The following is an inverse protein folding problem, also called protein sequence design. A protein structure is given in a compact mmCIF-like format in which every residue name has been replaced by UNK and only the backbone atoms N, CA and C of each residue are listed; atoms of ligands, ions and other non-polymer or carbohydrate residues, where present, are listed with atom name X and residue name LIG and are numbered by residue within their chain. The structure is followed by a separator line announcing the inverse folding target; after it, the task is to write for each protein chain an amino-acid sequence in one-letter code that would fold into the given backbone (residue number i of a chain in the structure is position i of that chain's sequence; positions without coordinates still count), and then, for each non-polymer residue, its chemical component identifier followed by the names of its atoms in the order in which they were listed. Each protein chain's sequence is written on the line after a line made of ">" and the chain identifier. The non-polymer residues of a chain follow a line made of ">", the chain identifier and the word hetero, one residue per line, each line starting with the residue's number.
data_IF_028836230689
#
_entry.id   IF_028836230689
#
_cell.length_a   1.000
_cell.length_b   1.000
_cell.length_c   1.000
_cell.angle_alpha   90.00
_cell.angle_beta   90.00
_cell.angle_gamma   90.00
#
_symmetry.space_group_name_H-M   'P 1'
#
loop_
_entity.id
_entity.type
_entity.pdbx_description
1 polymer ?
#
# COMPACT_ATOMS: atom_id res chain seq x y z
N UNK A 1 33.20 -31.41 -22.11
CA UNK A 1 33.56 -31.17 -20.81
C UNK A 1 31.78 -30.63 -20.72
N UNK A 2 31.41 -31.46 -19.28
CA UNK A 2 29.95 -31.23 -18.46
C UNK A 2 30.21 -29.93 -17.89
N UNK A 3 29.45 -28.86 -17.86
CA UNK A 3 29.15 -27.25 -17.66
C UNK A 3 29.38 -27.30 -15.80
N UNK A 4 29.09 -28.96 -15.16
CA UNK A 4 28.46 -28.76 -13.60
C UNK A 4 29.20 -29.90 -13.19
N UNK A 5 30.59 -29.55 -11.91
CA UNK A 5 31.23 -30.15 -11.89
C UNK A 5 30.79 -30.32 -10.08
N UNK A 6 29.39 -31.11 -9.54
CA UNK A 6 29.28 -31.29 -8.38
C UNK A 6 29.80 -32.49 -8.00
N UNK A 7 30.66 -32.38 -7.13
CA UNK A 7 31.22 -33.82 -6.32
C UNK A 7 29.97 -34.73 -5.69
N UNK A 8 30.15 -36.02 -5.54
CA UNK A 8 28.87 -36.98 -4.63
C UNK A 8 28.48 -35.71 -3.23
N UNK A 9 29.87 -36.25 -2.94
CA UNK A 9 30.50 -35.62 -1.75
C UNK A 9 29.58 -34.46 -1.17
N UNK A 10 29.99 -33.17 -1.71
CA UNK A 10 29.55 -32.16 -2.04
C UNK A 10 27.82 -31.94 -2.10
N UNK A 11 27.48 -32.62 -3.57
CA UNK A 11 26.11 -33.09 -2.91
C UNK A 11 25.19 -33.70 -1.77
N UNK A 12 26.11 -34.63 -0.86
CA UNK A 12 25.12 -34.86 -0.02
C UNK A 12 25.43 -34.34 1.13
N UNK A 13 26.29 -33.30 1.71
CA UNK A 13 26.44 -32.03 1.98
C UNK A 13 25.60 -31.26 2.38
N UNK A 14 25.45 -30.89 1.06
CA UNK A 14 24.52 -29.72 0.91
C UNK A 14 22.92 -30.72 1.17
N UNK A 15 22.45 -31.63 0.91
CA UNK A 15 21.26 -32.65 1.24
C UNK A 15 21.21 -32.87 2.70
N UNK A 16 22.30 -32.77 3.64
CA UNK A 16 22.52 -32.79 5.00
C UNK A 16 22.16 -31.64 5.75
N UNK A 17 22.49 -30.50 5.35
CA UNK A 17 22.14 -28.82 5.75
C UNK A 17 21.10 -28.81 5.52
N UNK A 18 20.69 -28.84 4.26
CA UNK A 18 19.25 -28.69 3.40
C UNK A 18 18.29 -29.34 4.89
N UNK A 19 18.64 -30.66 5.10
CA UNK A 19 17.18 -31.48 5.95
C UNK A 19 17.17 -31.04 7.24
N UNK A 20 18.41 -30.56 8.07
CA UNK A 20 19.10 -29.99 9.22
C UNK A 20 18.17 -28.66 9.25
N UNK A 21 18.35 -27.48 8.07
CA UNK A 21 17.71 -26.51 8.70
C UNK A 21 16.15 -26.50 8.05
N UNK A 22 15.40 -27.71 7.53
CA UNK A 22 14.41 -27.81 7.12
C UNK A 22 13.51 -28.30 8.70
N UNK A 23 14.49 -29.19 9.77
CA UNK A 23 13.91 -29.68 10.44
C UNK A 23 13.90 -28.46 12.03
N UNK A 24 14.85 -27.60 11.87
CA UNK A 24 15.24 -26.67 12.75
C UNK A 24 14.40 -25.47 12.61
N UNK A 25 13.61 -25.56 11.05
CA UNK A 25 12.70 -24.14 10.89
C UNK A 25 11.39 -24.92 10.91
N UNK A 26 10.98 -25.97 11.23
CA UNK A 26 10.10 -26.73 11.43
C UNK A 26 9.63 -26.88 12.71
N UNK A 27 10.54 -26.83 13.71
CA UNK A 27 10.60 -26.52 14.60
C UNK A 27 10.25 -25.81 15.65
N UNK A 28 10.95 -24.26 14.98
CA UNK A 28 10.94 -22.70 15.33
C UNK A 28 9.56 -22.61 15.30
N UNK A 29 8.39 -23.18 13.76
CA UNK A 29 7.10 -22.56 13.41
C UNK A 29 6.48 -23.43 14.36
N UNK A 30 7.02 -24.85 15.02
CA UNK A 30 5.46 -25.22 15.83
C UNK A 30 5.61 -24.45 17.12
N UNK A 31 6.83 -23.60 17.86
CA UNK A 31 6.94 -23.28 19.02
C UNK A 31 6.72 -21.70 18.86
N UNK A 32 5.74 -21.48 17.66
CA UNK A 32 4.66 -19.76 17.34
C UNK A 32 3.52 -20.14 17.62
N UNK A 33 3.17 -19.57 19.38
CA UNK A 33 1.31 -19.69 19.17
C UNK A 33 0.60 -18.92 18.86
N UNK A 34 1.36 -17.46 18.88
CA UNK A 34 0.26 -16.40 18.88
C UNK A 34 1.49 -15.31 17.56
N UNK A 35 0.95 -15.04 16.87
CA UNK A 35 1.44 -13.64 15.82
C UNK A 35 0.67 -12.51 15.93
N UNK A 36 1.07 -11.09 16.93
CA UNK A 36 0.47 -10.11 16.86
C UNK A 36 0.80 -9.39 15.77
N UNK A 37 -0.14 -8.47 15.36
CA UNK A 37 -0.05 -7.58 14.11
C UNK A 37 -1.13 -6.44 14.63
N UNK A 38 -0.32 -5.33 13.80
CA UNK A 38 -1.38 -4.02 14.24
C UNK A 38 -1.18 -3.38 15.66
N UNK A 39 -0.44 -3.77 16.21
CA UNK A 39 -0.13 -3.69 17.80
C UNK A 39 -0.30 -2.56 18.67
N UNK A 40 -0.42 -1.62 17.43
CA UNK A 40 -0.54 0.21 18.01
C UNK A 40 -1.38 0.47 18.23
N UNK A 41 -1.65 0.96 19.58
CA UNK A 41 -3.26 1.43 20.52
C UNK A 41 -4.12 2.43 19.24
N UNK A 42 -5.44 2.40 18.98
CA UNK A 42 -6.08 3.19 18.08
C UNK A 42 -7.42 3.18 18.90
N UNK A 43 -8.35 3.92 18.45
CA UNK A 43 -9.40 3.65 18.82
C UNK A 43 -10.39 4.14 17.06
N UNK A 44 -11.95 3.17 17.26
CA UNK A 44 -12.60 3.75 15.59
C UNK A 44 -13.48 5.25 15.92
N UNK A 45 -12.98 6.04 15.30
CA UNK A 45 -13.48 7.54 15.60
C UNK A 45 -14.94 7.70 14.33
N UNK A 46 -14.71 6.88 13.00
CA UNK A 46 -15.77 6.87 12.42
C UNK A 46 -16.00 5.38 11.83
N UNK A 47 -17.64 5.07 11.39
CA UNK A 47 -17.45 3.76 11.23
C UNK A 47 -18.76 3.81 10.23
N UNK A 48 -18.22 3.23 8.91
CA UNK A 48 -19.96 3.50 7.69
C UNK A 48 -19.81 1.89 7.00
N UNK A 49 -20.96 1.39 7.15
CA UNK A 49 -20.59 -0.11 6.07
C UNK A 49 -19.36 -0.63 7.22
N UNK A 50 -18.62 -1.44 5.85
CA UNK A 50 -17.31 -2.02 6.29
C UNK A 50 -16.09 -0.95 6.52
N UNK A 51 -15.82 0.17 6.36
CA UNK A 51 -15.08 1.30 6.42
C UNK A 51 -15.14 1.42 8.12
N UNK A 52 -13.48 1.55 8.43
CA UNK A 52 -13.61 2.06 9.52
C UNK A 52 -12.54 3.24 9.99
N UNK A 53 -12.72 4.38 10.58
CA UNK A 53 -11.46 5.50 10.42
C UNK A 53 -11.15 5.01 11.76
N UNK A 54 -9.71 4.81 11.51
CA UNK A 54 -9.08 4.68 13.65
C UNK A 54 -8.22 6.30 13.31
N UNK A 55 -8.05 6.47 14.80
CA UNK A 55 -7.15 7.09 15.36
C UNK A 55 -6.01 6.47 16.11
N UNK A 56 -5.19 6.61 15.80
CA UNK A 56 -3.91 6.05 16.48
C UNK A 56 -3.66 6.80 18.08
N UNK A 57 -3.46 6.11 18.99
CA UNK A 57 -3.26 7.13 20.26
C UNK A 57 -1.66 7.61 20.39
N UNK A 58 -1.86 8.91 20.38
CA UNK A 58 -0.68 9.66 20.42
C UNK A 58 0.55 9.47 21.30
N UNK A 59 1.59 9.33 21.51
CA UNK A 59 2.64 9.10 22.21
C UNK A 59 3.68 10.06 22.47
N UNK A 60 3.69 11.63 21.83
CA UNK A 60 3.86 12.77 22.56
C UNK A 60 2.54 13.48 22.85
N UNK A 61 3.22 14.64 23.67
CA UNK A 61 2.23 15.77 24.48
C UNK A 61 0.96 16.42 23.36
N UNK A 62 2.35 16.84 22.31
CA UNK A 62 1.95 17.63 21.47
C UNK A 62 2.16 17.18 20.20
N UNK A 63 1.54 16.30 19.42
CA UNK A 63 1.30 16.11 17.86
C UNK A 63 0.67 17.00 17.15
N UNK A 64 1.37 16.65 15.65
CA UNK A 64 1.35 17.94 15.00
C UNK A 64 -0.42 18.97 14.86
N UNK A 65 -0.86 19.25 14.52
CA UNK A 65 -1.94 20.71 15.02
C UNK A 65 -3.03 19.97 13.55
N UNK A 66 -2.76 19.76 12.84
CA UNK A 66 -2.68 19.71 10.86
C UNK A 66 -2.50 17.83 11.04
N UNK A 67 -3.75 17.42 11.64
CA UNK A 67 -3.85 15.75 11.24
C UNK A 67 -3.41 14.66 9.87
N UNK A 68 -2.83 13.77 10.59
CA UNK A 68 -2.08 13.07 9.23
C UNK A 68 -3.20 12.23 8.62
N UNK A 69 -4.25 11.71 7.69
CA UNK A 69 -4.89 10.73 7.46
C UNK A 69 -4.47 10.04 6.07
N UNK A 70 -3.87 8.96 6.67
CA UNK A 70 -3.66 7.88 5.66
C UNK A 70 -4.58 6.53 4.89
N UNK A 71 -4.56 6.79 3.80
CA UNK A 71 -5.56 6.25 2.73
C UNK A 71 -4.51 4.85 1.94
N UNK A 72 -4.66 3.94 2.71
CA UNK A 72 -4.33 2.58 1.92
C UNK A 72 -5.19 2.16 0.86
N UNK A 73 -4.78 1.55 -0.15
CA UNK A 73 -5.38 0.18 -1.27
C UNK A 73 -6.32 -0.34 -0.86
N UNK A 74 -7.34 -0.59 -1.77
CA UNK A 74 -8.39 -1.68 -1.21
C UNK A 74 -7.49 -3.27 -1.38
N UNK A 75 -6.45 -3.24 -1.72
CA UNK A 75 -5.56 -4.57 -2.20
C UNK A 75 -5.24 -5.01 -0.85
N UNK A 76 -5.21 -6.01 -0.21
CA UNK A 76 -4.61 -6.42 1.18
C UNK A 76 -4.91 -5.34 2.08
N UNK A 77 -4.78 -5.68 3.46
CA UNK A 77 -4.95 -4.75 5.21
C UNK A 77 -3.93 -3.52 4.85
N UNK A 78 -4.56 -2.62 5.79
CA UNK A 78 -3.75 -1.58 6.00
C UNK A 78 -2.93 -1.89 7.24
N UNK A 79 -2.89 -2.90 7.77
CA UNK A 79 -2.31 -3.34 9.05
C UNK A 79 -0.29 -3.48 8.03
N UNK A 80 0.17 -3.93 7.26
CA UNK A 80 0.98 -3.76 6.74
C UNK A 80 2.18 -2.29 7.28
N UNK A 81 1.23 -1.79 7.32
CA UNK A 81 2.05 -0.16 7.79
C UNK A 81 2.34 -0.10 9.28
N UNK A 82 1.91 -1.38 10.17
CA UNK A 82 1.94 -1.40 11.68
C UNK A 82 2.19 -2.83 11.54
N UNK A 83 3.34 -3.62 11.07
CA UNK A 83 3.42 -5.10 10.99
C UNK A 83 3.41 -5.72 12.42
N UNK A 84 5.00 -4.79 13.00
CA UNK A 84 5.38 -5.41 14.55
C UNK A 84 5.95 -3.83 14.81
N UNK A 85 6.56 -3.70 16.19
CA UNK A 85 6.46 -2.76 17.47
C UNK A 85 7.44 -2.19 16.60
N UNK A 86 9.02 -2.58 16.20
CA UNK A 86 9.83 -2.20 15.37
C UNK A 86 10.11 -2.23 13.54
N UNK A 87 8.92 -2.41 13.31
CA UNK A 87 8.78 -2.35 11.83
C UNK A 87 7.10 -1.72 12.00
N UNK A 88 6.92 -0.70 11.83
CA UNK A 88 5.46 -0.12 11.63
C UNK A 88 6.11 1.56 11.52
N UNK A 89 5.15 1.80 10.25
CA UNK A 89 5.28 3.13 9.70
C UNK A 89 4.31 3.92 10.50
N UNK A 90 3.32 3.51 11.07
CA UNK A 90 2.32 4.27 11.97
C UNK A 90 3.24 4.31 13.42
N UNK A 91 3.92 4.02 13.79
CA UNK A 91 4.44 3.65 14.91
C UNK A 91 5.49 5.12 15.18
N UNK A 92 6.22 4.90 14.13
CA UNK A 92 7.30 5.94 13.03
C UNK A 92 6.93 7.40 13.18
N UNK A 93 5.46 7.44 13.00
CA UNK A 93 4.60 8.64 12.34
C UNK A 93 4.29 9.38 13.52
N UNK A 94 4.31 8.51 15.04
CA UNK A 94 3.76 8.59 15.95
C UNK A 94 4.62 9.38 16.71
N UNK A 95 6.14 8.56 16.79
CA UNK A 95 7.10 8.71 17.13
C UNK A 95 7.46 10.50 16.66
N UNK A 96 7.53 10.71 15.53
CA UNK A 96 7.80 11.66 14.53
C UNK A 96 6.76 13.16 14.34
N UNK A 97 6.09 12.73 16.03
CA UNK A 97 5.11 13.90 16.67
C UNK A 97 3.74 14.11 15.62
N UNK A 98 3.35 13.09 14.79
CA UNK A 98 2.42 13.31 14.09
C UNK A 98 0.85 12.45 14.71
N UNK A 99 -0.07 13.05 14.18
CA UNK A 99 -1.40 12.84 14.64
C UNK A 99 -2.19 11.94 13.63
N UNK A 100 -1.91 10.77 13.94
CA UNK A 100 -2.23 9.87 12.44
C UNK A 100 -3.32 9.18 12.91
N UNK A 101 -4.26 9.40 11.32
CA UNK A 101 -5.56 8.38 11.08
C UNK A 101 -5.17 7.40 10.43
N UNK A 102 -6.27 6.43 10.26
CA UNK A 102 -6.18 5.07 8.59
C UNK A 102 -7.43 4.98 8.42
N UNK A 103 -7.75 4.94 7.61
CA UNK A 103 -9.13 4.20 6.64
C UNK A 103 -8.54 2.69 6.49
N UNK A 104 -9.72 1.99 7.01
CA UNK A 104 -9.23 0.82 6.97
C UNK A 104 -10.79 0.29 5.93
N UNK A 105 -10.54 -0.23 4.94
CA UNK A 105 -12.06 -0.33 4.34
C UNK A 105 -12.27 -1.50 4.53
N UNK A 106 -12.23 -2.23 5.17
CA UNK A 106 -13.14 -3.67 5.82
C UNK A 106 -12.63 -4.69 4.50
N UNK A 107 -14.03 -5.17 4.45
CA UNK A 107 -14.19 -6.41 3.53
C UNK A 107 -15.66 -6.57 2.97
N UNK A 108 -15.71 -6.48 1.57
CA UNK A 108 -16.83 -5.85 0.61
C UNK A 108 -17.27 -7.32 0.52
N UNK A 109 -19.15 -7.71 0.99
CA UNK A 109 -19.79 -8.30 1.04
C UNK A 109 -20.90 -8.26 -0.55
N UNK A 110 -21.57 -9.54 -0.87
CA UNK A 110 -22.31 -9.60 -2.08
C UNK A 110 -22.79 -8.06 -2.18
N UNK A 111 -23.37 -7.47 -1.69
CA UNK A 111 -24.43 -6.21 -1.94
C UNK A 111 -23.39 -5.42 -2.37
N UNK A 112 -22.19 -4.53 -2.16
CA UNK A 112 -20.94 -3.52 -2.53
C UNK A 112 -20.89 -4.64 -3.47
N UNK A 113 -21.15 -4.55 -4.19
CA UNK A 113 -20.56 -5.23 -5.84
C UNK A 113 -21.05 -3.97 -6.46
N UNK A 114 -21.92 -3.18 -6.51
CA UNK A 114 -22.39 -1.98 -7.09
C UNK A 114 -21.33 -1.01 -6.56
N UNK A 115 -20.88 -0.75 -5.79
CA UNK A 115 -19.56 0.54 -5.27
C UNK A 115 -18.89 0.72 -6.57
N UNK A 116 -19.18 2.31 -6.73
CA UNK A 116 -17.85 2.60 -7.66
C UNK A 116 -16.89 3.26 -7.04
N UNK A 117 -15.69 3.90 -8.06
CA UNK A 117 -15.04 4.72 -7.40
C UNK A 117 -15.36 6.14 -7.23
N UNK A 118 -16.55 6.80 -7.61
CA UNK A 118 -16.95 7.80 -6.98
C UNK A 118 -17.71 7.57 -5.31
N UNK A 119 -18.06 6.48 -5.11
CA UNK A 119 -18.34 6.25 -3.93
C UNK A 119 -17.09 6.01 -2.79
N UNK A 120 -16.33 5.29 -3.34
CA UNK A 120 -15.17 5.54 -2.36
C UNK A 120 -14.46 6.66 -2.35
N UNK A 121 -14.09 7.49 -3.34
CA UNK A 121 -13.69 9.24 -3.33
C UNK A 121 -14.16 9.72 -2.83
N UNK A 122 -15.73 10.38 -3.41
CA UNK A 122 -16.06 11.26 -3.37
C UNK A 122 -17.21 11.08 -2.41
N UNK A 123 -17.56 9.57 -1.63
CA UNK A 123 -18.67 9.17 -0.53
C UNK A 123 -17.52 9.00 0.75
N UNK A 124 -17.03 7.53 0.61
CA UNK A 124 -16.13 7.43 2.13
C UNK A 124 -14.72 8.09 2.41
N UNK A 125 -14.13 8.50 1.22
CA UNK A 125 -12.68 9.29 1.73
C UNK A 125 -13.22 10.56 2.01
N UNK A 126 -14.64 11.26 1.11
CA UNK A 126 -14.59 12.88 1.71
C UNK A 126 -15.13 12.87 2.73
N UNK A 127 -16.19 11.77 3.47
CA UNK A 127 -16.49 11.67 4.73
C UNK A 127 -15.60 11.37 6.05
N UNK A 128 -14.56 10.79 5.90
CA UNK A 128 -13.51 10.31 6.67
C UNK A 128 -12.62 11.64 6.95
N UNK A 129 -12.30 12.62 6.01
CA UNK A 129 -11.86 13.89 6.06
C UNK A 129 -12.86 14.55 6.71
N UNK A 130 -14.08 14.65 6.40
CA UNK A 130 -14.62 15.80 7.01
C UNK A 130 -14.83 15.17 8.54
N UNK A 131 -14.98 14.09 8.80
CA UNK A 131 -14.97 13.81 10.30
C UNK A 131 -13.88 14.35 11.14
N UNK A 132 -12.51 13.58 10.53
CA UNK A 132 -11.10 14.36 10.82
C UNK A 132 -11.10 15.89 10.93
N UNK A 133 -11.51 16.98 9.93
CA UNK A 133 -12.10 18.05 9.87
C UNK A 133 -12.91 18.48 10.81
N UNK A 134 -13.94 17.95 11.24
CA UNK A 134 -14.84 18.45 12.49
C UNK A 134 -14.23 18.52 13.33
N UNK A 135 -13.76 16.79 14.02
CA UNK A 135 -13.04 16.67 15.16
C UNK A 135 -12.11 17.90 15.87
N UNK A 136 -11.25 18.41 14.44
CA UNK A 136 -10.00 19.19 15.16
C UNK A 136 -10.85 20.61 14.86
N UNK A 137 -11.33 21.07 14.65
CA UNK A 137 -12.11 22.44 13.76
C UNK A 137 -11.38 22.96 12.84
N UNK A 138 -10.88 22.31 11.84
CA UNK A 138 -9.91 22.71 10.77
C UNK A 138 -10.38 22.17 9.61
N UNK A 139 -10.08 22.89 8.29
CA UNK A 139 -10.78 22.72 6.94
C UNK A 139 -9.89 21.92 6.58
N UNK A 140 -8.58 21.92 6.72
CA UNK A 140 -7.84 21.09 5.78
C UNK A 140 -6.84 20.22 6.36
N UNK A 141 -6.16 18.90 6.43
CA UNK A 141 -5.94 17.70 6.93
C UNK A 141 -4.61 17.65 5.81
N UNK A 142 -3.78 16.75 6.51
CA UNK A 142 -2.82 16.10 5.72
C UNK A 142 -3.19 14.92 5.13
N UNK A 143 -2.33 14.47 3.90
CA UNK A 143 -3.35 13.31 3.33
C UNK A 143 -1.92 12.38 2.84
N UNK A 144 -1.80 10.99 3.30
CA UNK A 144 -0.60 9.68 3.25
C UNK A 144 -1.59 9.37 2.44
N UNK A 145 -1.38 9.00 1.03
CA UNK A 145 -1.83 7.95 -0.08
C UNK A 145 -0.57 6.98 -0.37
N UNK A 146 -1.43 5.55 -0.22
CA UNK A 146 -0.43 4.39 -0.35
C UNK A 146 -0.77 3.64 -1.54
N UNK A 147 0.07 3.26 -2.40
CA UNK A 147 -0.23 2.58 -3.75
C UNK A 147 -1.56 3.19 -4.60
N UNK A 148 -2.42 2.27 -4.72
CA UNK A 148 -3.67 2.54 -5.04
C UNK A 148 -4.75 3.76 -4.34
N UNK A 149 -4.51 3.49 -3.32
CA UNK A 149 -4.66 4.69 -2.01
C UNK A 149 -4.19 5.95 -2.13
N UNK A 150 -2.80 6.37 -2.66
CA UNK A 150 -2.01 7.45 -3.61
C UNK A 150 -2.97 7.48 -4.88
N UNK A 151 -3.52 7.36 -5.73
CA UNK A 151 -4.32 7.35 -6.31
C UNK A 151 -5.59 7.82 -6.23
N UNK A 152 -6.40 7.26 -5.08
CA UNK A 152 -7.23 7.92 -4.48
C UNK A 152 -7.37 9.01 -4.05
N UNK A 153 -6.11 9.59 -3.32
CA UNK A 153 -5.86 10.83 -2.84
C UNK A 153 -5.43 11.53 -3.76
N UNK A 154 -5.20 11.61 -4.89
CA UNK A 154 -4.33 11.99 -6.01
C UNK A 154 -6.08 12.77 -7.12
N UNK A 155 -7.00 12.41 -6.99
CA UNK A 155 -8.12 12.07 -7.50
C UNK A 155 -8.81 13.09 -6.18
N UNK A 156 -9.07 12.83 -4.92
CA UNK A 156 -9.32 13.17 -4.39
C UNK A 156 -8.82 14.96 -3.91
N UNK A 157 -7.50 14.86 -3.95
CA UNK A 157 -7.46 16.21 -3.84
C UNK A 157 -7.35 17.52 -4.94
N UNK A 158 -7.63 16.66 -6.38
CA UNK A 158 -8.13 17.30 -7.84
C UNK A 158 -9.33 17.46 -7.40
N UNK A 159 -9.90 17.14 -6.86
CA UNK A 159 -11.77 17.45 -6.51
C UNK A 159 -12.05 18.35 -5.43
N UNK A 160 -11.47 18.58 -4.18
CA UNK A 160 -11.20 18.84 -3.48
C UNK A 160 -10.09 19.61 -2.84
N UNK A 161 -9.51 20.26 -3.69
CA UNK A 161 -7.99 20.92 -3.28
C UNK A 161 -7.98 21.98 -2.13
N UNK A 162 -9.47 22.84 -1.39
CA UNK A 162 -10.08 23.02 -0.24
C UNK A 162 -9.58 22.11 0.66
N UNK A 163 -9.50 21.35 0.95
CA UNK A 163 -9.40 20.13 1.92
C UNK A 163 -8.28 19.06 2.11
N UNK A 164 -7.06 19.93 1.42
CA UNK A 164 -5.67 18.49 1.94
C UNK A 164 -4.72 20.47 1.75
N UNK A 165 -4.12 19.72 2.94
CA UNK A 165 -3.24 21.12 3.00
C UNK A 165 -1.67 20.78 2.89
N UNK A 166 -1.24 19.17 2.83
CA UNK A 166 -0.21 18.80 2.49
C UNK A 166 -0.98 16.99 1.72
N UNK A 167 0.01 16.83 0.22
CA UNK A 167 0.02 15.72 0.15
C UNK A 167 1.02 14.74 -0.14
N UNK A 168 1.00 13.62 0.61
CA UNK A 168 2.36 12.41 0.33
C UNK A 168 1.41 11.08 -0.59
N UNK A 169 2.31 11.24 -1.41
CA UNK A 169 2.02 9.67 -2.59
C UNK A 169 3.02 8.72 -1.96
N UNK A 170 2.62 7.71 -1.60
CA UNK A 170 4.18 6.96 -1.37
C UNK A 170 3.52 5.01 -2.29
N UNK A 171 4.72 5.12 -3.50
CA UNK A 171 4.74 4.00 -4.42
C UNK A 171 3.38 3.86 -5.22
N UNK A 172 2.85 5.41 -5.40
CA UNK A 172 1.67 5.63 -6.46
C UNK A 172 1.78 5.82 -7.62
N UNK A 173 1.12 4.86 -8.08
CA UNK A 173 0.80 4.80 -9.84
C UNK A 173 0.02 6.22 -10.24
N UNK A 174 0.60 6.66 -11.09
CA UNK A 174 -0.12 7.39 -11.88
C UNK A 174 0.33 7.53 -13.28
N UNK A 175 1.09 7.06 -14.02
CA UNK A 175 1.25 6.86 -15.03
C UNK A 175 1.58 4.95 -15.21
N UNK A 176 0.10 4.15 -15.74
CA UNK A 176 -0.28 2.76 -15.96
C UNK A 176 0.31 2.59 -16.96
N UNK A 177 0.54 2.92 -18.60
CA UNK A 177 1.58 2.23 -19.35
C UNK A 177 2.86 2.70 -19.69
N UNK A 178 3.80 2.68 -18.54
CA UNK A 178 5.35 2.59 -18.61
C UNK A 178 5.35 1.64 -19.39
N UNK A 179 6.74 1.35 -20.21
CA UNK A 179 6.88 -0.33 -20.55
C UNK A 179 7.69 -1.25 -19.69
N UNK A 180 8.29 -0.81 -18.73
CA UNK A 180 8.38 -1.71 -17.74
C UNK A 180 7.36 -2.03 -16.78
N UNK A 181 5.88 -1.60 -16.91
CA UNK A 181 4.85 -2.28 -15.60
C UNK A 181 4.40 -3.51 -16.52
N UNK A 182 4.66 -4.66 -16.39
CA UNK A 182 4.08 -5.87 -16.55
C UNK A 182 2.96 -5.90 -16.07
N UNK A 183 2.39 -5.67 -15.50
CA UNK A 183 0.84 -5.76 -14.86
C UNK A 183 0.40 -5.05 -15.63
N UNK A 184 0.32 -3.54 -16.16
CA UNK A 184 -0.61 -3.22 -17.04
C UNK A 184 -0.42 -3.89 -18.49
N UNK A 185 0.30 -4.75 -18.90
CA UNK A 185 0.33 -5.23 -20.23
C UNK A 185 -0.52 -5.81 -20.18
N UNK A 186 -0.64 -7.26 -19.20
CA UNK A 186 -1.82 -8.19 -18.86
C UNK A 186 -2.69 -7.34 -19.06
N UNK A 187 -3.41 -6.81 -17.61
CA UNK A 187 -4.30 -6.16 -17.53
C UNK A 187 -5.11 -5.27 -18.62
N UNK A 188 -4.43 -4.77 -19.15
CA UNK A 188 -4.78 -3.95 -20.70
C UNK A 188 -5.64 -5.03 -21.85
N UNK A 189 -5.55 -5.89 -21.50
CA UNK A 189 -5.98 -7.18 -22.62
C UNK A 189 -7.26 -8.15 -22.23
N UNK A 190 -7.42 -7.63 -20.51
CA UNK A 190 -8.54 -8.87 -19.79
C UNK A 190 -10.23 -7.89 -20.30
N UNK A 191 -11.11 -8.84 -20.32
CA UNK A 191 -12.21 -8.62 -20.77
C UNK A 191 -12.68 -8.93 -19.05
N UNK A 192 -12.39 -7.33 -18.33
CA UNK A 192 -12.98 -6.99 -16.73
C UNK A 192 -14.75 -6.72 -16.96
N UNK A 193 -15.22 -6.94 -18.47
CA UNK A 193 -17.11 -7.10 -18.10
C UNK A 193 -17.38 -8.23 -17.97
N UNK A 194 -16.51 -8.97 -18.92
CA UNK A 194 -17.33 -10.56 -18.82
C UNK A 194 -16.65 -11.05 -16.86
N UNK A 195 -15.56 -10.51 -16.61
CA UNK A 195 -15.12 -11.12 -15.03
C UNK A 195 -15.77 -10.96 -14.36
N UNK A 196 -16.32 -9.04 -13.95
CA UNK A 196 -17.01 -9.02 -13.15
C UNK A 196 -18.43 -9.46 -13.16
N UNK A 197 -19.01 -9.53 -14.65
CA UNK A 197 -20.11 -9.53 -14.82
C UNK A 197 -20.66 -11.11 -13.86
N UNK A 198 -19.33 -11.99 -14.43
CA UNK A 198 -19.34 -13.47 -14.45
C UNK A 198 -19.14 -13.48 -12.35
N UNK A 199 -18.38 -12.73 -11.40
CA UNK A 199 -17.77 -12.90 -10.38
C UNK A 199 -18.38 -11.76 -9.23
N UNK A 200 -19.09 -11.17 -9.28
CA UNK A 200 -19.96 -9.79 -8.81
C UNK A 200 -18.53 -9.10 -8.16
N UNK A 201 -18.07 -9.55 -7.12
CA UNK A 201 -17.05 -9.25 -6.27
C UNK A 201 -15.66 -9.65 -7.39
N UNK A 202 -14.50 -9.37 -7.19
CA UNK A 202 -13.18 -9.47 -7.58
C UNK A 202 -12.75 -10.45 -6.24
N UNK A 203 -12.54 -11.31 -5.90
CA UNK A 203 -12.38 -12.66 -5.62
C UNK A 203 -10.84 -11.84 -4.81
N UNK A 204 -10.01 -11.96 -3.78
CA UNK A 204 -8.96 -10.96 -2.94
C UNK A 204 -8.13 -12.24 -3.20
N UNK A 205 -8.55 -13.59 -3.50
CA UNK A 205 -7.81 -14.61 -3.78
C UNK A 205 -6.95 -14.42 -5.55
N UNK A 206 -7.83 -14.49 -5.86
CA UNK A 206 -7.13 -14.33 -7.41
C UNK A 206 -6.80 -13.06 -7.70
N UNK A 207 -6.63 -11.65 -7.20
CA UNK A 207 -6.13 -10.83 -6.95
C UNK A 207 -4.77 -10.95 -6.54
N UNK A 208 -4.42 -11.82 -5.58
CA UNK A 208 -3.09 -12.16 -4.53
C UNK A 208 -2.47 -13.37 -5.23
N UNK A 209 -3.05 -14.33 -6.65
CA UNK A 209 -2.44 -15.22 -7.28
C UNK A 209 -2.14 -14.08 -8.47
N UNK A 210 -2.19 -13.17 -8.57
CA UNK A 210 -1.96 -12.04 -9.95
C UNK A 210 -0.83 -11.74 -9.86
N UNK A 211 -0.67 -10.90 -8.00
CA UNK A 211 0.30 -10.28 -7.99
C UNK A 211 1.73 -11.22 -7.59
N UNK A 212 1.35 -12.45 -7.03
CA UNK A 212 2.41 -13.56 -6.98
C UNK A 212 2.83 -14.10 -8.28
N UNK A 213 2.30 -13.83 -8.71
CA UNK A 213 2.22 -14.45 -10.44
C UNK A 213 3.74 -13.40 -11.42
N UNK A 214 3.56 -11.81 -11.01
CA UNK A 214 4.61 -11.26 -11.39
C UNK A 214 6.19 -11.16 -11.50
N UNK A 215 6.35 -12.27 -10.42
CA UNK A 215 8.02 -12.91 -10.11
C UNK A 215 7.47 -14.16 -9.55
N UNK A 216 7.44 -14.89 -9.88
CA UNK A 216 6.73 -16.05 -9.36
C UNK A 216 8.14 -17.00 -8.95
N UNK A 217 9.23 -16.85 -9.65
CA UNK A 217 10.58 -17.28 -8.86
C UNK A 217 11.25 -16.67 -7.93
N UNK A 218 10.69 -15.17 -7.70
CA UNK A 218 11.85 -14.46 -6.59
C UNK A 218 10.08 -14.56 -5.16
N UNK A 219 8.73 -14.44 -5.81
CA UNK A 219 7.69 -14.61 -4.80
C UNK A 219 7.22 -15.84 -4.34
N UNK A 220 7.78 -16.93 -5.12
CA UNK A 220 7.30 -18.33 -4.50
C UNK A 220 8.24 -19.84 -4.80
N UNK A 221 9.74 -19.18 -5.57
CA UNK A 221 10.83 -19.87 -5.74
C UNK A 221 11.96 -19.71 -4.40
N UNK A 222 12.46 -18.62 -4.73
CA UNK A 222 13.43 -17.94 -3.74
C UNK A 222 13.15 -17.87 -1.96
N UNK A 223 11.56 -16.94 -2.14
CA UNK A 223 11.39 -16.62 -1.05
C UNK A 223 11.24 -17.79 -0.36
N UNK A 224 10.72 -18.95 -0.52
CA UNK A 224 10.66 -19.77 0.36
C UNK A 224 12.09 -20.71 0.66
N UNK A 225 12.98 -20.84 -0.09
CA UNK A 225 14.53 -21.14 -0.16
C UNK A 225 15.14 -20.31 0.57
N UNK A 226 14.67 -18.59 0.67
CA UNK A 226 15.37 -17.78 1.60
C UNK A 226 14.41 -17.96 3.40
N UNK A 227 13.42 -18.39 3.07
CA UNK A 227 12.66 -19.20 4.34
C UNK A 227 13.36 -19.88 5.11
N UNK A 228 13.76 -21.13 4.30
CA UNK A 228 14.22 -21.93 5.00
C UNK A 228 15.96 -21.65 5.32
N UNK A 229 16.63 -20.40 5.10
CA UNK A 229 18.09 -20.12 5.42
C UNK A 229 17.37 -18.66 6.52
N UNK A 230 16.37 -18.36 6.42
CA UNK A 230 16.08 -17.31 7.44
C UNK A 230 15.16 -17.73 9.03
N UNK A 231 14.73 -19.04 8.92
CA UNK A 231 13.89 -19.49 10.45
C UNK A 231 14.91 -20.03 11.00
N UNK A 232 16.05 -19.46 11.31
CA UNK A 232 17.14 -20.07 12.27
C UNK A 232 16.98 -19.04 13.68
N UNK A 233 15.95 -18.07 13.76
CA UNK A 233 15.28 -17.54 14.87
C UNK A 233 13.60 -17.20 15.00
N UNK A 234 13.26 -17.34 16.41
CA UNK A 234 11.79 -17.21 16.40
C UNK A 234 11.13 -15.80 15.70
N UNK A 235 12.20 -14.73 15.95
CA UNK A 235 11.68 -13.46 15.22
C UNK A 235 11.85 -13.53 14.02
N UNK A 236 13.20 -14.07 13.09
CA UNK A 236 12.73 -14.16 11.96
C UNK A 236 11.67 -15.04 10.69
N UNK A 237 11.27 -16.28 12.05
CA UNK A 237 9.91 -16.96 11.70
C UNK A 237 8.59 -16.34 11.57
N UNK A 238 8.32 -15.74 12.91
CA UNK A 238 7.57 -14.49 13.32
C UNK A 238 7.28 -13.53 11.79
N UNK A 239 8.08 -12.69 11.75
CA UNK A 239 8.47 -12.15 10.57
C UNK A 239 8.03 -12.72 9.39
N UNK A 240 8.28 -13.66 8.95
CA UNK A 240 7.89 -14.54 7.91
C UNK A 240 6.19 -14.66 7.89
N UNK A 241 5.58 -15.18 8.72
CA UNK A 241 4.71 -15.74 9.51
C UNK A 241 3.19 -14.37 9.05
N UNK A 242 4.05 -13.08 9.68
CA UNK A 242 3.29 -11.90 9.70
C UNK A 242 3.52 -11.58 7.84
N UNK A 243 4.58 -11.58 7.64
CA UNK A 243 4.23 -11.56 5.96
C UNK A 243 3.08 -12.51 5.11
N UNK A 244 3.23 -13.93 5.12
CA UNK A 244 2.34 -14.61 4.83
C UNK A 244 0.91 -14.06 5.47
N UNK A 245 0.56 -13.81 6.52
CA UNK A 245 -0.64 -13.55 7.08
C UNK A 245 -1.06 -12.21 5.98
N UNK A 246 -0.41 -11.34 6.16
CA UNK A 246 -0.52 -10.70 5.38
C UNK A 246 -0.92 -10.67 4.02
N UNK A 247 0.36 -11.30 3.13
CA UNK A 247 -0.09 -11.69 1.78
C UNK A 247 -1.50 -12.76 1.50
N UNK A 248 -1.68 -12.90 2.30
CA UNK A 248 -3.02 -14.39 2.31
C UNK A 248 -4.54 -13.66 3.01
N UNK A 249 -4.38 -12.08 4.13
CA UNK A 249 -5.00 -11.66 4.07
C UNK A 249 -5.78 -10.03 2.95
N UNK A 250 -6.09 -10.70 1.71
CA UNK A 250 -6.78 -9.76 0.87
C UNK A 250 -8.74 -9.80 0.42
N UNK A 251 -9.02 -8.75 1.37
CA UNK A 251 -10.61 -8.58 0.96
C UNK A 251 -10.54 -7.95 -0.58
N UNK A 252 -12.01 -9.01 -0.93
CA UNK A 252 -12.92 -8.97 -2.15
C UNK A 252 -12.22 -7.14 -2.69
N UNK A 253 -12.81 -7.20 -3.75
CA UNK A 253 -12.74 -5.66 -4.23
C UNK A 253 -14.37 -5.59 -5.19
N UNK A 254 -14.70 -4.79 -4.67
CA UNK A 254 -16.38 -4.55 -4.95
C UNK A 254 -16.13 -4.67 -6.61
N UNK A 255 -17.42 -4.88 -7.53
CA UNK A 255 -16.99 -5.16 -8.69
C UNK A 255 -16.96 -4.63 -9.78
N UNK A 256 -17.99 -3.00 -9.30
CA UNK A 256 -17.48 -1.89 -10.51
C UNK A 256 -16.69 -1.27 -9.64
N UNK A 257 -16.26 -0.87 -8.68
CA UNK A 257 -15.09 -0.25 -8.44
C UNK A 257 -13.91 -0.94 -9.49
N UNK A 258 -14.11 -1.83 -9.28
CA UNK A 258 -12.70 -2.67 -9.83
C UNK A 258 -12.54 -2.39 -11.88
N UNK A 259 -13.80 -2.41 -11.87
CA UNK A 259 -14.33 -2.70 -13.31
C UNK A 259 -14.00 -1.26 -14.23
N UNK A 260 -14.50 -0.02 -13.20
CA UNK A 260 -14.01 1.05 -13.44
C UNK A 260 -12.34 1.33 -12.92
N UNK A 261 -11.72 0.97 -12.62
CA UNK A 261 -10.08 1.60 -12.18
C UNK A 261 -9.42 0.49 -13.19
N UNK A 262 -9.82 -0.47 -13.52
CA UNK A 262 -9.07 -1.49 -14.84
C UNK A 262 -9.60 -0.55 -15.64
N UNK A 263 -10.91 -0.38 -16.21
CA UNK A 263 -11.06 0.66 -17.73
C UNK A 263 -10.34 1.77 -17.78
N UNK A 264 -10.45 3.05 -16.53
CA UNK A 264 -9.98 4.38 -16.53
C UNK A 264 -8.66 4.36 -16.56
N UNK A 265 -8.17 3.76 -15.70
CA UNK A 265 -6.30 3.37 -15.36
C UNK A 265 -5.19 2.45 -16.02
N UNK A 266 -5.63 1.63 -15.95
CA UNK A 266 -5.18 0.52 -16.89
C UNK A 266 -5.20 0.61 -18.01
N UNK A 267 -6.47 0.52 -18.63
CA UNK A 267 -6.58 0.30 -20.24
C UNK A 267 -6.69 1.88 -20.44
N UNK A 268 -7.22 2.65 -19.87
CA UNK A 268 -7.24 4.43 -21.00
C UNK A 268 -6.04 5.36 -20.35
N UNK A 269 -5.52 5.17 -18.81
CA UNK A 269 -4.28 6.12 -18.87
C UNK A 269 -5.01 7.12 -18.14
N UNK A 270 -6.46 7.45 -17.98
CA UNK A 270 -7.92 8.85 -18.07
C UNK A 270 -7.01 9.22 -17.22
N UNK A 271 -5.98 9.15 -15.95
CA UNK A 271 -5.44 9.99 -14.99
C UNK A 271 -4.54 10.85 -15.66
N UNK A 272 -3.59 10.44 -16.14
CA UNK A 272 -2.25 10.88 -16.07
C UNK A 272 -2.67 11.46 -17.34
N UNK A 273 -3.44 10.97 -18.72
CA UNK A 273 -4.34 11.98 -19.36
C UNK A 273 -5.08 13.35 -19.10
N UNK A 274 -5.14 13.52 -18.15
CA UNK A 274 -6.17 14.30 -17.44
C UNK A 274 -7.55 14.05 -18.04
N UNK A 275 -8.16 12.93 -18.66
CA UNK A 275 -9.42 12.54 -19.21
C UNK A 275 -10.51 11.95 -18.41
N UNK A 276 -9.78 11.82 -16.97
CA UNK A 276 -10.56 11.23 -16.01
C UNK A 276 -11.52 11.39 -15.04
N UNK A 277 -13.00 11.11 -15.73
CA UNK A 277 -14.46 11.53 -15.25
C UNK A 277 -14.77 10.43 -13.82
N UNK A 278 -15.46 10.84 -13.13
CA UNK A 278 -15.56 10.03 -11.55
C UNK A 278 -16.82 10.70 -11.30
N UNK A 279 -18.24 10.56 -11.62
CA UNK A 279 -19.26 10.34 -11.34
C UNK A 279 -19.78 11.63 -12.36
N UNK A 280 -20.62 13.09 -11.83
CA UNK A 280 -20.12 14.29 -13.27
C UNK A 280 -18.86 15.12 -13.23
N UNK A 281 -17.80 14.72 -11.75
CA UNK A 281 -16.76 15.45 -11.75
C UNK A 281 -15.90 15.15 -12.75
N UNK A 282 -15.09 15.70 -13.45
CA UNK A 282 -13.89 15.36 -13.84
C UNK A 282 -12.50 15.79 -13.11
N UNK A 283 -11.47 14.88 -12.61
CA UNK A 283 -10.53 15.07 -11.68
C UNK A 283 -9.41 15.75 -12.63
N UNK A 284 -9.30 16.70 -12.74
CA UNK A 284 -8.25 17.55 -13.25
C UNK A 284 -7.04 17.62 -12.08
N UNK A 285 -5.65 16.82 -12.61
CA UNK A 285 -4.45 17.34 -11.92
C UNK A 285 -3.78 18.45 -11.57
N UNK A 286 -4.58 19.45 -12.43
CA UNK A 286 -4.25 21.03 -12.64
C UNK A 286 -4.12 21.74 -11.24
N UNK A 287 -5.65 21.05 -10.82
CA UNK A 287 -6.30 21.65 -9.27
C UNK A 287 -5.39 21.13 -8.20
N UNK A 288 -4.29 20.81 -8.58
CA UNK A 288 -3.38 20.06 -7.25
C UNK A 288 -2.44 20.69 -7.08
N UNK A 289 -2.48 21.67 -6.01
CA UNK A 289 -1.72 23.02 -5.99
C UNK A 289 -0.86 23.17 -4.28
N UNK A 290 -1.30 22.25 -3.86
CA UNK A 290 -0.77 22.40 -2.45
C UNK A 290 0.64 21.64 -2.10
N UNK A 291 1.33 21.68 -1.19
CA UNK A 291 2.64 21.08 -1.36
C UNK A 291 2.60 19.40 -1.78
N UNK A 292 3.69 18.39 -2.22
CA UNK A 292 3.50 17.20 -2.13
C UNK A 292 4.74 16.35 -1.83
N UNK A 293 5.04 15.91 -1.16
CA UNK A 293 6.08 14.79 -1.36
C UNK A 293 5.57 13.35 -1.67
N UNK A 294 6.53 13.43 -2.61
CA UNK A 294 6.43 11.90 -3.47
C UNK A 294 7.73 11.18 -3.20
N UNK A 295 6.84 9.79 -2.63
CA UNK A 295 7.90 8.95 -1.92
C UNK A 295 7.56 7.36 -2.90
N UNK A 296 9.10 6.96 -3.70
CA UNK A 296 8.99 5.92 -4.51
C UNK A 296 10.25 4.91 -3.92
N UNK A 297 9.84 3.39 -4.50
CA UNK A 297 11.09 2.90 -4.28
C UNK A 297 12.00 2.36 -5.60
N UNK A 298 13.08 2.08 -5.66
CA UNK A 298 13.75 2.53 -7.16
C UNK A 298 13.85 1.46 -8.09
N UNK A 299 13.72 0.08 -7.06
CA UNK A 299 13.46 -1.56 -7.80
C UNK A 299 12.06 -2.27 -7.91
N UNK A 300 10.92 -0.81 -7.59
CA UNK A 300 9.83 -1.57 -7.44
C UNK A 300 9.29 -1.89 -9.05
N UNK A 301 8.18 -3.29 -9.02
CA UNK A 301 8.29 -3.78 -10.12
C UNK A 301 6.83 -3.74 -10.27
N UNK A 302 6.05 -3.88 -9.26
CA UNK A 302 4.63 -3.50 -9.30
C UNK A 302 4.38 -1.70 -9.67
N UNK A 303 4.70 -1.23 -8.99
CA UNK A 303 4.58 0.83 -9.74
C UNK A 303 6.39 1.06 -10.10
N UNK A 304 6.55 0.87 -10.91
CA UNK A 304 7.95 1.57 -11.33
C UNK A 304 7.94 2.86 -11.27
N UNK A 305 9.10 3.15 -11.35
CA UNK A 305 9.88 4.75 -10.21
C UNK A 305 9.41 5.67 -11.81
N UNK A 306 9.19 5.53 -12.55
CA UNK A 306 8.77 5.93 -13.99
C UNK A 306 6.92 6.43 -13.81
N UNK A 307 6.32 5.37 -13.24
CA UNK A 307 4.76 5.65 -13.22
C UNK A 307 4.58 6.78 -11.73
N UNK A 308 5.24 6.91 -11.10
CA UNK A 308 5.05 7.94 -10.29
C UNK A 308 5.78 9.24 -10.19
N UNK A 309 7.26 9.18 -10.45
CA UNK A 309 7.86 10.21 -10.46
C UNK A 309 7.34 11.18 -11.77
N UNK A 310 6.40 10.75 -12.68
CA UNK A 310 5.38 11.54 -13.82
C UNK A 310 4.45 12.66 -12.82
N UNK A 311 4.13 12.50 -12.10
CA UNK A 311 3.67 13.60 -11.02
C UNK A 311 3.78 14.90 -11.32
N UNK A 312 4.87 15.15 -11.35
CA UNK A 312 5.90 16.70 -11.44
C UNK A 312 5.27 17.55 -12.33
N UNK A 313 5.17 16.43 -13.51
CA UNK A 313 4.88 17.07 -15.02
C UNK A 313 3.35 17.20 -14.45
N UNK A 314 2.62 16.94 -14.39
CA UNK A 314 0.58 16.59 -14.05
C UNK A 314 -0.15 17.60 -13.31
N UNK A 315 0.91 18.39 -12.24
CA UNK A 315 0.24 18.99 -11.01
C UNK A 315 0.90 20.64 -11.24
N UNK A 316 0.32 21.42 -10.75
CA UNK A 316 0.46 22.88 -10.25
C UNK A 316 0.82 23.31 -8.90
N UNK A 317 1.46 22.37 -8.18
CA UNK A 317 2.04 22.03 -6.97
C UNK A 317 3.33 23.47 -7.51
N UNK A 318 3.87 24.33 -6.79
CA UNK A 318 5.36 25.19 -6.55
C UNK A 318 6.26 24.67 -5.59
N UNK A 319 5.92 23.38 -4.67
CA UNK A 319 6.49 22.40 -3.91
C UNK A 319 5.94 21.17 -4.00
N UNK A 320 7.34 20.70 -4.88
CA UNK A 320 7.26 19.31 -4.89
C UNK A 320 8.30 18.81 -4.59
N UNK A 321 8.49 17.25 -3.77
CA UNK A 321 9.85 16.87 -3.49
C UNK A 321 10.05 15.83 -3.52
N UNK A 322 10.15 14.27 -4.22
CA UNK A 322 10.58 13.63 -4.25
C UNK A 322 11.51 13.03 -3.43
N UNK A 323 11.59 11.40 -2.92
CA UNK A 323 12.35 10.95 -1.46
C UNK A 323 11.84 9.54 -2.52
N UNK A 324 13.53 8.70 -2.99
CA UNK A 324 14.08 7.79 -3.37
C UNK A 324 14.29 6.82 -2.42
N UNK A 325 13.60 5.66 -2.34
CA UNK A 325 14.43 4.48 -1.36
C UNK A 325 15.05 3.07 -2.32
N UNK A 326 15.74 2.84 -1.43
CA UNK A 326 16.51 1.56 -2.65
C UNK A 326 15.71 0.69 -2.14
N UNK A 327 14.75 0.11 -2.27
CA UNK A 327 13.83 -1.19 -2.05
C UNK A 327 13.26 -1.73 -3.31
N UNK A 328 12.44 -2.79 -3.49
CA UNK A 328 11.24 -2.86 -4.48
C UNK A 328 9.94 -2.68 -3.65
N UNK A 329 8.62 -2.91 -4.23
CA UNK A 329 7.56 -2.16 -3.76
C UNK A 329 6.84 -2.80 -1.83
N UNK A 330 7.18 -3.91 -1.50
CA UNK A 330 7.09 -4.50 0.02
C UNK A 330 7.87 -3.89 0.70
N UNK A 331 9.43 -3.73 -0.05
CA UNK A 331 10.58 -3.73 0.73
C UNK A 331 11.28 -2.22 1.57
N UNK A 332 9.80 -1.08 0.95
CA UNK A 332 9.56 -0.14 1.78
C UNK A 332 9.20 0.12 3.03
N UNK A 333 7.77 -0.93 3.04
CA UNK A 333 7.62 -1.09 4.32
C UNK A 333 7.74 -1.81 5.31
N UNK A 334 8.74 -2.91 5.14
CA UNK A 334 9.18 -3.69 5.73
C UNK A 334 10.87 -3.74 6.13
N UNK A 335 11.66 -2.76 5.33
CA UNK A 335 13.30 -2.83 5.62
C UNK A 335 13.34 -2.06 7.02
N UNK A 336 13.82 -2.46 7.92
CA UNK A 336 14.08 -1.43 9.42
C UNK A 336 14.77 -0.87 8.87
N UNK A 337 15.67 -0.15 8.04
CA UNK A 337 17.02 0.70 7.71
C UNK A 337 15.24 2.02 7.35
N UNK A 338 14.40 2.02 6.28
CA UNK A 338 13.64 2.79 5.71
C UNK A 338 12.58 2.77 6.72
N UNK A 339 11.98 1.87 7.95
CA UNK A 339 11.36 2.03 9.02
C UNK A 339 11.70 3.57 9.78
N UNK A 340 12.93 3.31 9.91
CA UNK A 340 13.14 4.31 10.90
C UNK A 340 13.98 5.24 10.14
N UNK A 341 13.91 5.71 8.94
CA UNK A 341 14.29 6.67 7.90
C UNK A 341 12.93 7.73 7.40
N UNK A 342 12.36 7.00 6.80
CA UNK A 342 10.88 7.57 6.29
C UNK A 342 10.01 8.04 7.12
N UNK A 343 9.53 7.71 8.23
CA UNK A 343 8.68 8.41 9.02
C UNK A 343 9.16 9.77 9.78
N UNK A 344 10.71 9.39 10.23
CA UNK A 344 10.92 11.10 10.77
C UNK A 344 11.21 11.71 9.21
N UNK A 345 11.60 11.42 8.22
CA UNK A 345 11.50 12.13 7.05
C UNK A 345 10.11 12.74 7.10
N UNK A 346 9.04 12.16 6.62
CA UNK A 346 7.42 12.44 6.61
C UNK A 346 7.42 13.84 7.67
N UNK A 347 7.44 13.12 9.17
CA UNK A 347 7.30 14.35 10.09
C UNK A 347 7.96 15.65 9.96
N UNK A 348 9.40 15.78 9.51
CA UNK A 348 10.04 16.91 9.51
C UNK A 348 9.50 17.41 8.56
N UNK A 349 8.87 16.71 7.09
CA UNK A 349 8.73 17.56 5.86
C UNK A 349 7.52 18.26 6.43
N UNK A 350 6.22 17.30 6.88
CA UNK A 350 5.04 18.03 7.68
C UNK A 350 5.05 19.00 8.37
N UNK A 351 6.22 19.43 9.71
CA UNK A 351 6.14 19.98 10.61
C UNK A 351 6.95 21.63 9.78
N UNK A 352 7.48 21.55 9.00
CA UNK A 352 7.88 22.76 8.14
C UNK A 352 6.84 23.30 7.19
N UNK A 353 5.54 22.20 7.06
CA UNK A 353 4.49 23.08 6.03
C UNK A 353 2.89 23.01 7.23
N UNK A 354 3.04 22.90 8.57
CA UNK A 354 1.37 22.61 9.33
C UNK A 354 1.53 24.08 10.07
#
# INVERSE_FOLDING_TARGET
>A
MSPLNIRAEDAVQELLEFNKKLGDGLKTLADITEIDIGVTPKEAVYKEDNLVLYRYTPIVDHPNPIPLLVVYALVNRPYMLDLQANRSTIRGLLEAGQDVYLIDWGYPDEADRYLTLEDYIQGYLHRCVKTVCKRHGIQKINILGVCQGGTFSLCYSALYPQKVKNLITMVTPIDFHTSDNLLSHWIKKMDVDLMVNTLGNIPGELLNWTFLSLKPFRLTGQKYLDMLDSLHTVDAAKNFLRMEKWIFDSPDQAGEAFRQFIKLFFQQNALKQNRLILGEKRVDLHNITMPILNIYATEDHIVPPAASVVLNKLIKSTDYQELAFKAGHIGIYVSGRIQKEMPATIGKWLDTRS
#
